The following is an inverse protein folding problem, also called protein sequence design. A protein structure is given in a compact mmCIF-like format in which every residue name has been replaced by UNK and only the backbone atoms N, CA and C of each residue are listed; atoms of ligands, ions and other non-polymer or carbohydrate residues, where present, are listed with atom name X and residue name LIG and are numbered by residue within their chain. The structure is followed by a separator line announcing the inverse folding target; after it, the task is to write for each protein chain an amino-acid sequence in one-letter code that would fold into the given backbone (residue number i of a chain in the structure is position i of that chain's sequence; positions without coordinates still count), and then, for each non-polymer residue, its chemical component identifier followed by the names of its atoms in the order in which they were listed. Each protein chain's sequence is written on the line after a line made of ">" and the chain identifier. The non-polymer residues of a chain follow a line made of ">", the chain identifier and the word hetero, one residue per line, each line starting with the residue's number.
data_IF_431708341506
#
_entry.id   IF_431708341506
#
_cell.length_a   1.000
_cell.length_b   1.000
_cell.length_c   1.000
_cell.angle_alpha   90.00
_cell.angle_beta   90.00
_cell.angle_gamma   90.00
#
_symmetry.space_group_name_H-M   'P 1'
#
loop_
_entity.id
_entity.type
_entity.pdbx_description
1 polymer ?
#
# COMPACT_ATOMS: atom_id res chain seq x y z
N UNK A 1 -4.75 -1.57 -27.39
CA UNK A 1 -3.39 -1.05 -26.14
C UNK A 1 -2.36 -0.05 -26.45
N UNK A 2 -1.61 0.01 -27.81
CA UNK A 2 -0.50 0.92 -28.35
C UNK A 2 -0.87 2.10 -28.37
N UNK A 3 -2.19 2.56 -28.99
CA UNK A 3 -2.94 3.39 -29.23
C UNK A 3 -2.92 4.54 -28.31
N UNK A 4 -3.33 3.56 -27.12
CA UNK A 4 -3.59 4.12 -25.51
C UNK A 4 -2.58 4.45 -24.80
N UNK A 5 -1.63 3.71 -24.96
CA UNK A 5 -0.01 4.47 -24.51
C UNK A 5 0.39 5.44 -25.30
N UNK A 6 0.07 5.68 -26.51
CA UNK A 6 0.58 6.88 -27.23
C UNK A 6 -0.62 8.00 -26.30
N UNK A 7 -1.38 7.92 -26.22
CA UNK A 7 -2.14 9.26 -25.80
C UNK A 7 -1.91 9.67 -24.34
N UNK A 8 -1.38 8.41 -23.65
CA UNK A 8 -0.77 8.89 -22.13
C UNK A 8 0.18 9.52 -21.89
N UNK A 9 1.06 9.29 -23.42
CA UNK A 9 2.44 10.06 -23.34
C UNK A 9 2.30 11.46 -23.93
N UNK A 10 1.39 11.68 -24.74
CA UNK A 10 1.11 13.22 -24.99
C UNK A 10 0.69 13.94 -23.92
N UNK A 11 0.35 13.64 -22.99
CA UNK A 11 -0.39 14.53 -21.51
C UNK A 11 1.19 14.76 -20.43
N UNK A 12 2.11 14.54 -20.99
CA UNK A 12 3.55 14.84 -20.40
C UNK A 12 4.07 15.47 -20.43
N UNK A 13 3.71 16.52 -21.70
CA UNK A 13 4.03 18.00 -21.57
C UNK A 13 3.28 19.11 -22.00
N UNK A 14 3.02 19.27 -20.66
CA UNK A 14 1.94 20.81 -20.65
C UNK A 14 3.12 21.36 -19.52
N UNK A 15 4.24 22.20 -19.99
CA UNK A 15 4.40 22.90 -19.00
C UNK A 15 3.69 23.39 -18.12
N UNK A 16 3.42 23.09 -16.83
CA UNK A 16 2.91 23.41 -15.49
C UNK A 16 4.02 24.97 -14.93
N UNK A 17 4.62 25.64 -15.50
CA UNK A 17 4.91 27.40 -15.19
C UNK A 17 3.69 27.90 -14.01
N UNK A 18 3.60 27.08 -12.40
CA UNK A 18 3.31 27.62 -11.82
C UNK A 18 4.38 28.17 -10.77
N UNK A 19 5.03 29.23 -11.26
CA UNK A 19 5.67 29.87 -10.48
C UNK A 19 5.92 31.07 -11.39
N UNK A 20 5.12 32.52 -10.38
CA UNK A 20 5.34 33.95 -10.82
C UNK A 20 6.52 34.06 -9.83
N UNK A 21 7.78 34.26 -10.61
CA UNK A 21 8.76 34.74 -10.00
C UNK A 21 8.98 36.14 -9.56
N UNK A 22 8.31 36.75 -8.89
CA UNK A 22 8.55 38.08 -8.49
C UNK A 22 9.04 38.02 -6.88
N UNK A 23 10.31 38.62 -6.86
CA UNK A 23 10.86 38.16 -5.27
C UNK A 23 10.22 39.80 -4.43
N UNK A 24 10.47 39.57 -3.08
CA UNK A 24 10.83 40.50 -2.43
C UNK A 24 11.67 39.75 -1.16
N UNK A 25 13.08 40.04 -1.25
CA UNK A 25 13.86 40.08 -0.01
C UNK A 25 13.43 39.37 0.87
N UNK A 26 14.05 38.99 1.25
CA UNK A 26 14.54 37.97 3.46
C UNK A 26 15.01 39.20 3.70
N UNK A 27 14.06 39.90 4.83
CA UNK A 27 14.75 40.88 5.80
C UNK A 27 15.27 40.20 6.93
N UNK A 28 16.82 40.98 6.45
CA UNK A 28 17.41 40.25 7.80
C UNK A 28 17.20 41.10 9.12
N UNK A 29 16.09 40.34 9.86
CA UNK A 29 15.62 40.53 11.50
C UNK A 29 17.04 40.15 12.04
N UNK A 30 17.57 40.61 12.77
CA UNK A 30 19.14 40.57 13.54
C UNK A 30 18.65 39.46 15.02
N UNK A 31 17.90 38.09 14.92
CA UNK A 31 18.15 37.50 16.05
C UNK A 31 16.69 36.51 16.08
N UNK A 32 16.33 35.44 15.68
CA UNK A 32 17.10 33.89 15.65
C UNK A 32 15.82 33.64 14.79
N UNK A 33 16.09 32.58 13.78
CA UNK A 33 15.28 31.56 13.47
C UNK A 33 15.78 30.13 14.48
N UNK A 34 14.82 29.91 15.61
CA UNK A 34 15.06 29.14 16.77
C UNK A 34 14.05 28.29 16.51
N UNK A 35 14.69 27.23 15.55
CA UNK A 35 13.64 25.83 15.46
C UNK A 35 14.87 24.67 15.53
N UNK A 36 14.22 23.57 16.23
CA UNK A 36 14.45 22.36 15.87
C UNK A 36 15.26 21.62 17.28
N UNK A 37 14.49 20.80 18.47
CA UNK A 37 14.86 20.32 19.46
C UNK A 37 14.50 18.69 19.03
N UNK A 38 15.24 18.20 18.08
CA UNK A 38 14.55 16.79 17.70
C UNK A 38 13.76 16.75 16.43
N UNK A 39 13.99 17.55 15.54
CA UNK A 39 12.47 17.72 14.47
C UNK A 39 12.85 15.82 13.72
N UNK A 40 11.50 15.79 13.58
CA UNK A 40 10.84 14.48 13.70
C UNK A 40 9.41 14.70 12.64
N UNK A 41 9.31 14.10 11.16
CA UNK A 41 8.06 14.23 10.74
C UNK A 41 7.15 12.57 11.15
N UNK A 42 6.62 12.38 12.06
CA UNK A 42 5.79 11.13 12.29
C UNK A 42 4.77 11.38 11.78
N UNK A 43 3.94 10.11 10.83
CA UNK A 43 3.25 10.21 9.91
C UNK A 43 1.87 9.39 10.18
N UNK A 44 0.66 9.41 9.84
CA UNK A 44 -0.01 8.38 9.73
C UNK A 44 -0.53 8.28 8.19
N UNK A 45 -0.91 7.19 8.22
CA UNK A 45 -1.25 6.68 6.57
C UNK A 45 -2.44 6.02 6.63
N UNK A 46 -3.07 6.65 5.49
CA UNK A 46 -4.78 5.35 5.25
C UNK A 46 -4.49 5.55 3.65
N UNK A 47 -4.53 4.04 3.24
CA UNK A 47 -4.30 4.07 2.08
C UNK A 47 -5.17 2.93 1.10
N UNK A 48 -5.76 3.13 0.15
CA UNK A 48 -6.41 2.12 -0.93
C UNK A 48 -5.69 1.61 -2.26
N UNK A 49 -5.44 0.19 -2.13
CA UNK A 49 -5.32 -0.18 -3.39
C UNK A 49 -6.28 -1.42 -4.09
N UNK A 50 -5.91 -1.39 -5.16
CA UNK A 50 -6.41 -2.37 -6.12
C UNK A 50 -4.91 -3.56 -6.05
N UNK A 51 -5.23 -5.11 -5.54
CA UNK A 51 -4.62 -6.21 -5.65
C UNK A 51 -4.42 -6.73 -7.41
N UNK A 52 -3.83 -6.90 -7.79
CA UNK A 52 -3.58 -7.99 -9.02
C UNK A 52 -2.09 -8.67 -8.97
N UNK A 53 -2.66 -10.43 -9.05
CA UNK A 53 -2.43 -11.52 -9.02
C UNK A 53 -1.44 -11.70 -9.91
N UNK A 54 -0.23 -11.90 -9.93
CA UNK A 54 0.94 -12.55 -10.87
C UNK A 54 0.90 -14.04 -10.61
N UNK A 55 2.05 -14.85 -11.15
CA UNK A 55 2.04 -15.97 -11.48
C UNK A 55 0.66 -16.98 -11.38
N UNK A 56 -0.15 -16.65 -12.35
CA UNK A 56 -1.59 -17.20 -12.11
C UNK A 56 -1.68 -18.40 -13.11
N UNK A 57 -2.01 -19.64 -12.42
CA UNK A 57 -2.40 -20.77 -12.60
C UNK A 57 -3.15 -20.59 -14.16
N UNK A 58 -3.35 -21.32 -15.17
CA UNK A 58 -4.03 -21.95 -16.38
C UNK A 58 -5.96 -21.42 -15.91
N UNK A 59 -6.31 -20.26 -16.72
CA UNK A 59 -7.87 -20.47 -16.14
C UNK A 59 -8.38 -19.24 -14.82
N UNK A 60 -7.42 -19.26 -14.01
CA UNK A 60 -7.47 -18.17 -13.19
C UNK A 60 -7.92 -16.96 -13.49
N UNK A 61 -8.94 -16.37 -13.22
CA UNK A 61 -9.10 -14.88 -13.18
C UNK A 61 -9.75 -14.50 -11.88
N UNK A 62 -9.39 -13.01 -11.49
CA UNK A 62 -10.07 -12.04 -10.47
C UNK A 62 -10.94 -11.37 -11.14
N UNK A 63 -12.24 -11.59 -10.75
CA UNK A 63 -13.64 -10.79 -10.48
C UNK A 63 -13.54 -9.31 -10.36
N UNK A 64 -14.72 -8.59 -10.68
CA UNK A 64 -14.77 -7.64 -9.91
C UNK A 64 -13.08 -7.05 -9.27
N UNK A 65 -13.62 -5.77 -8.69
CA UNK A 65 -12.55 -4.88 -8.23
C UNK A 65 -11.75 -5.40 -6.42
N UNK A 66 -11.23 -6.07 -6.49
CA UNK A 66 -10.05 -6.51 -5.45
C UNK A 66 -9.03 -5.37 -4.74
N UNK A 67 -10.21 -5.13 -3.59
CA UNK A 67 -9.67 -3.85 -2.85
C UNK A 67 -8.45 -4.21 -1.72
N UNK A 68 -7.30 -3.53 -1.50
CA UNK A 68 -6.74 -3.47 0.10
C UNK A 68 -7.01 -2.36 0.49
N UNK A 69 -7.40 -2.17 1.39
CA UNK A 69 -7.48 -1.28 2.85
C UNK A 69 -6.13 -1.06 3.84
N UNK A 70 -5.25 -0.17 3.99
CA UNK A 70 -4.31 0.00 5.16
C UNK A 70 -4.57 1.09 5.66
N UNK A 71 -4.03 1.52 6.89
CA UNK A 71 -3.97 2.40 7.69
C UNK A 71 -2.85 2.06 9.12
N UNK A 72 -1.74 3.10 9.20
CA UNK A 72 -0.66 2.96 10.66
C UNK A 72 0.05 3.97 10.34
N UNK A 73 0.86 4.05 10.97
CA UNK A 73 1.32 5.30 11.61
C UNK A 73 3.18 4.44 11.29
N UNK A 74 4.20 6.15 10.75
CA UNK A 74 5.41 5.47 10.65
C UNK A 74 6.44 6.50 11.26
N UNK A 75 7.43 6.07 12.31
CA UNK A 75 8.18 7.18 13.07
C UNK A 75 9.67 7.10 12.51
N UNK A 76 9.68 8.96 12.45
CA UNK A 76 11.13 9.17 12.02
C UNK A 76 12.26 8.60 12.62
N UNK A 77 13.33 8.72 12.40
CA UNK A 77 14.69 8.04 13.27
C UNK A 77 16.13 9.05 12.19
N UNK A 78 15.69 10.33 12.51
CA UNK A 78 16.69 11.45 12.11
C UNK A 78 18.20 10.34 12.11
N UNK A 79 19.06 9.82 10.80
CA UNK A 79 19.94 9.70 11.08
C UNK A 79 21.61 10.58 11.07
N UNK A 80 21.38 11.91 10.44
CA UNK A 80 22.33 12.59 10.31
C UNK A 80 22.09 14.39 11.17
N UNK A 81 22.84 15.09 11.38
CA UNK A 81 22.71 16.55 12.04
C UNK A 81 21.64 17.13 11.94
N UNK A 82 21.27 17.29 10.22
CA UNK A 82 20.39 18.21 9.20
C UNK A 82 19.28 17.50 9.47
N UNK A 83 18.89 16.98 9.93
CA UNK A 83 17.76 15.54 10.46
C UNK A 83 17.25 15.53 8.91
N UNK A 84 17.38 15.76 7.80
CA UNK A 84 16.88 15.79 6.08
C UNK A 84 17.00 13.92 5.36
N UNK A 85 17.78 13.42 6.60
CA UNK A 85 17.98 11.81 6.24
C UNK A 85 17.29 10.86 7.42
N UNK A 86 16.76 10.59 7.16
CA UNK A 86 15.77 9.40 8.23
C UNK A 86 15.72 7.93 7.94
N UNK A 87 15.46 6.95 8.52
CA UNK A 87 15.19 5.64 8.57
C UNK A 87 13.34 5.82 9.69
N UNK A 88 12.50 5.49 8.59
CA UNK A 88 11.04 5.54 9.51
C UNK A 88 10.77 4.12 9.56
N UNK A 89 10.42 4.15 10.93
CA UNK A 89 9.66 2.18 11.15
C UNK A 89 8.41 2.50 11.79
N UNK A 90 7.59 1.67 11.50
CA UNK A 90 5.77 1.93 11.61
C UNK A 90 5.23 1.00 12.20
N UNK A 91 4.07 1.09 12.29
CA UNK A 91 3.39 0.19 12.31
C UNK A 91 2.04 0.13 11.83
N UNK A 92 1.35 -0.79 10.80
CA UNK A 92 0.09 -0.83 10.17
C UNK A 92 -0.79 -2.01 10.27
N UNK A 93 -2.13 -1.85 9.96
CA UNK A 93 -3.09 -2.61 9.93
C UNK A 93 -3.64 -3.00 8.19
N UNK A 94 -3.72 -3.84 7.69
CA UNK A 94 -3.90 -4.05 6.35
C UNK A 94 -5.18 -4.91 6.17
N UNK A 95 -6.26 -4.58 5.63
CA UNK A 95 -7.56 -5.34 5.03
C UNK A 95 -7.41 -5.78 3.53
N UNK A 96 -7.40 -7.25 2.86
CA UNK A 96 -7.14 -7.53 2.21
C UNK A 96 -8.16 -7.73 1.59
N UNK A 97 -9.22 -7.95 0.41
CA UNK A 97 -10.41 -8.74 -0.21
C UNK A 97 -10.18 -8.99 -1.65
N UNK A 98 -9.61 -9.93 -2.08
CA UNK A 98 -9.18 -10.72 -3.61
C UNK A 98 -10.45 -11.72 -3.57
N UNK A 99 -11.70 -10.85 -4.87
CA UNK A 99 -12.23 -11.45 -5.60
C UNK A 99 -11.31 -12.47 -6.77
N UNK A 100 -11.52 -13.86 -6.89
CA UNK A 100 -11.22 -14.82 -7.85
C UNK A 100 -12.40 -16.12 -7.91
N UNK A 101 -11.76 -16.84 -9.13
CA UNK A 101 -12.60 -17.94 -9.40
C UNK A 101 -11.76 -19.22 -8.95
N UNK A 102 -10.81 -18.84 -7.72
CA UNK A 102 -10.14 -19.85 -7.31
C UNK A 102 -11.04 -20.75 -5.79
N UNK A 103 -12.16 -21.41 -6.15
CA UNK A 103 -12.73 -22.24 -5.30
C UNK A 103 -11.73 -23.17 -4.53
N UNK A 104 -11.81 -22.88 -3.11
CA UNK A 104 -11.60 -23.34 -1.85
C UNK A 104 -12.69 -24.24 -1.35
N UNK A 105 -12.26 -25.73 -1.17
CA UNK A 105 -12.98 -26.66 -0.34
C UNK A 105 -12.17 -27.67 0.77
N UNK A 106 -12.60 -28.31 1.56
CA UNK A 106 -11.69 -28.70 2.43
C UNK A 106 -12.22 -29.25 3.58
N UNK A 107 -11.99 -30.33 3.98
CA UNK A 107 -12.27 -31.03 5.53
C UNK A 107 -10.91 -30.87 6.52
N UNK A 108 -10.97 -30.85 7.96
CA UNK A 108 -10.33 -30.50 8.85
C UNK A 108 -9.12 -29.55 8.20
N UNK A 109 -7.93 -29.85 7.95
CA UNK A 109 -6.75 -29.21 7.55
C UNK A 109 -6.55 -29.57 6.48
N UNK A 110 -7.14 -30.22 5.56
CA UNK A 110 -7.14 -30.83 3.95
C UNK A 110 -7.78 -29.30 3.10
N UNK A 111 -7.29 -28.90 2.27
CA UNK A 111 -7.50 -28.14 1.14
C UNK A 111 -7.40 -28.45 -0.31
N UNK A 112 -8.50 -28.33 -0.92
CA UNK A 112 -8.92 -28.96 -2.12
C UNK A 112 -9.12 -27.70 -3.24
N UNK A 113 -8.18 -27.22 -4.32
CA UNK A 113 -8.38 -26.19 -4.66
C UNK A 113 -8.70 -26.44 -6.20
N UNK A 114 -9.73 -25.67 -7.18
CA UNK A 114 -10.43 -26.22 -8.41
C UNK A 114 -10.23 -24.61 -8.67
N UNK A 115 -10.35 -24.41 -9.90
CA UNK A 115 -10.59 -23.09 -10.87
C UNK A 115 -12.03 -23.48 -11.56
N UNK A 116 -12.73 -22.41 -10.82
CA UNK A 116 -14.47 -22.81 -11.69
C UNK A 116 -14.88 -21.36 -12.51
N UNK A 117 -16.07 -21.70 -13.83
CA UNK A 117 -15.92 -20.36 -14.28
C UNK A 117 -16.83 -19.71 -13.72
N UNK A 118 -16.99 -18.28 -14.24
CA UNK A 118 -17.11 -16.92 -13.30
C UNK A 118 -18.81 -17.41 -13.15
N UNK A 119 -19.25 -18.45 -13.86
CA UNK A 119 -20.88 -18.16 -14.67
C UNK A 119 -21.42 -19.02 -13.20
N UNK A 120 -20.64 -20.22 -12.61
CA UNK A 120 -20.89 -20.77 -11.85
C UNK A 120 -20.62 -20.70 -10.17
N UNK A 121 -20.95 -19.33 -9.72
CA UNK A 121 -20.74 -18.93 -8.18
C UNK A 121 -21.07 -17.31 -8.44
N UNK A 122 -21.98 -17.17 -7.21
CA UNK A 122 -22.39 -15.97 -7.19
C UNK A 122 -21.23 -14.87 -6.30
N UNK A 123 -20.55 -15.51 -5.65
CA UNK A 123 -19.52 -14.90 -4.56
C UNK A 123 -18.64 -15.62 -4.57
N UNK A 124 -17.31 -15.96 -4.90
CA UNK A 124 -15.85 -15.64 -4.56
C UNK A 124 -14.88 -15.35 -4.22
N UNK A 125 -14.46 -15.20 -2.70
CA UNK A 125 -13.31 -14.49 -2.38
C UNK A 125 -12.32 -14.67 -0.90
N UNK A 126 -10.97 -14.01 -1.23
CA UNK A 126 -10.48 -14.38 -0.13
C UNK A 126 -10.18 -13.18 0.80
N UNK A 127 -10.05 -13.38 1.96
CA UNK A 127 -10.25 -12.04 3.02
C UNK A 127 -9.23 -12.27 3.97
N UNK A 128 -8.17 -11.51 3.99
CA UNK A 128 -7.15 -11.87 5.02
C UNK A 128 -7.03 -10.06 5.40
N UNK A 129 -6.68 -10.32 6.78
CA UNK A 129 -5.77 -9.58 8.05
C UNK A 129 -4.47 -9.37 8.23
N UNK A 130 -3.46 -8.21 8.27
CA UNK A 130 -2.31 -8.50 8.61
C UNK A 130 -1.63 -7.43 9.52
N UNK A 131 -1.24 -7.55 9.82
CA UNK A 131 -0.37 -6.18 10.71
C UNK A 131 0.75 -6.53 10.47
N UNK A 132 1.04 -4.96 9.81
CA UNK A 132 2.13 -4.33 9.10
C UNK A 132 3.22 -4.22 9.41
N UNK A 133 4.43 -3.98 8.89
CA UNK A 133 6.06 -3.45 9.58
C UNK A 133 6.22 -2.54 8.03
N UNK A 134 6.35 -1.23 7.91
CA UNK A 134 6.73 -0.36 7.01
C UNK A 134 8.20 -0.05 7.56
N UNK A 135 8.86 -0.37 6.11
CA UNK A 135 10.71 0.44 6.55
C UNK A 135 11.20 1.49 5.37
N UNK A 136 10.71 2.78 5.83
CA UNK A 136 11.17 3.36 5.12
C UNK A 136 12.83 4.32 4.73
N UNK A 137 13.89 4.29 4.06
CA UNK A 137 14.29 5.12 3.89
C UNK A 137 14.25 6.58 3.38
N UNK A 138 14.00 7.82 4.41
CA UNK A 138 13.49 9.35 3.94
C UNK A 138 14.31 10.11 3.26
N UNK A 139 14.53 10.76 2.51
CA UNK A 139 15.41 11.58 2.48
C UNK A 139 14.10 12.64 1.36
N UNK A 140 14.79 14.29 2.35
CA UNK A 140 13.95 15.68 1.77
C UNK A 140 14.57 16.31 2.05
N UNK A 141 14.25 17.85 1.68
CA UNK A 141 15.12 18.96 2.22
C UNK A 141 14.32 20.40 3.19
N UNK A 142 13.33 19.16 3.67
CA UNK A 142 12.39 20.11 4.74
C UNK A 142 13.69 20.75 5.82
N UNK A 143 12.98 21.86 6.47
CA UNK A 143 13.47 22.22 8.05
C UNK A 143 12.28 22.69 9.30
N UNK A 144 12.97 22.97 9.75
CA UNK A 144 11.82 22.95 10.65
C UNK A 144 11.16 24.12 10.75
N UNK A 145 11.04 24.97 9.67
CA UNK A 145 10.81 26.78 9.46
C UNK A 145 10.05 26.67 8.44
N UNK A 146 10.49 26.24 7.54
CA UNK A 146 9.86 26.26 5.88
C UNK A 146 9.09 25.11 5.64
N UNK A 147 8.06 25.34 4.83
CA UNK A 147 6.74 24.79 4.25
C UNK A 147 6.94 24.23 2.65
N UNK A 148 8.39 25.00 2.32
CA UNK A 148 8.96 24.82 1.06
C UNK A 148 10.30 23.53 0.81
N UNK A 149 9.75 22.54 0.54
CA UNK A 149 10.91 21.51 0.27
C UNK A 149 10.44 20.59 -0.64
N UNK A 150 11.12 19.56 -1.03
CA UNK A 150 10.86 18.14 -1.39
C UNK A 150 11.09 17.01 -0.31
N UNK A 151 10.83 15.73 -0.50
CA UNK A 151 10.53 14.40 -0.26
C UNK A 151 10.44 13.17 -1.38
N UNK A 152 11.94 12.53 -0.69
CA UNK A 152 11.45 11.00 -1.54
C UNK A 152 11.97 9.99 -0.68
N UNK A 153 10.68 9.16 -0.78
CA UNK A 153 10.76 7.88 0.31
C UNK A 153 11.34 6.97 -0.58
N UNK A 154 11.99 5.85 -0.05
CA UNK A 154 11.91 4.43 -0.76
C UNK A 154 12.14 3.28 0.86
N UNK A 155 11.17 2.79 0.52
CA UNK A 155 11.20 1.90 1.41
C UNK A 155 10.73 0.42 1.14
N UNK A 156 10.44 -0.62 1.87
CA UNK A 156 9.83 -1.82 1.98
C UNK A 156 8.57 -1.87 3.37
N UNK A 157 7.77 -3.26 3.40
CA UNK A 157 6.72 -3.44 4.15
C UNK A 157 7.02 -5.33 4.18
N UNK A 158 6.90 -5.51 5.88
CA UNK A 158 6.69 -6.71 5.75
C UNK A 158 5.22 -6.76 6.84
N UNK A 159 4.84 -7.87 5.96
CA UNK A 159 3.26 -8.27 6.69
C UNK A 159 3.33 -9.66 7.48
N UNK A 160 2.51 -9.73 8.53
CA UNK A 160 2.09 -10.43 8.95
C UNK A 160 0.42 -11.08 9.13
N UNK A 161 0.24 -12.28 8.31
CA UNK A 161 -1.23 -12.59 7.98
C UNK A 161 -1.99 -13.16 9.08
N UNK A 162 -2.29 -12.70 10.01
CA UNK A 162 -2.88 -13.56 11.97
C UNK A 162 -3.76 -14.10 11.31
N UNK A 163 -5.05 -13.68 10.32
CA UNK A 163 -6.10 -14.43 9.96
C UNK A 163 -6.46 -14.10 8.34
N UNK A 164 -7.11 -15.44 8.24
CA UNK A 164 -7.28 -15.31 6.81
C UNK A 164 -8.95 -16.43 6.77
N UNK A 165 -9.94 -15.82 5.95
CA UNK A 165 -10.95 -16.64 5.39
C UNK A 165 -11.20 -16.15 3.75
N UNK A 166 -11.71 -17.66 3.44
CA UNK A 166 -12.16 -18.14 2.24
C UNK A 166 -13.78 -18.00 2.13
N UNK A 167 -14.67 -17.15 1.27
CA UNK A 167 -15.92 -17.71 0.88
C UNK A 167 -16.14 -18.22 -0.46
N UNK A 168 -16.74 -19.15 -0.20
CA UNK A 168 -17.62 -19.13 -1.35
C UNK A 168 -18.87 -19.65 -1.34
N UNK A 169 -19.81 -18.97 -2.68
CA UNK A 169 -20.98 -19.16 -2.78
C UNK A 169 -21.72 -19.31 -3.71
N UNK A 170 -22.72 -20.31 -3.82
CA UNK A 170 -23.47 -20.94 -5.02
C UNK A 170 -24.91 -21.20 -5.10
N UNK A 171 -25.43 -21.58 -6.01
CA UNK A 171 -27.01 -21.98 -5.50
C UNK A 171 -27.32 -22.24 -4.85
N UNK A 172 -26.51 -23.21 -4.17
CA UNK A 172 -27.18 -24.48 -3.23
C UNK A 172 -26.41 -23.95 -1.55
N UNK A 173 -25.11 -23.30 -1.45
CA UNK A 173 -25.35 -22.47 -0.36
C UNK A 173 -23.85 -21.67 -0.11
N UNK A 174 -23.38 -21.61 1.40
CA UNK A 174 -22.16 -21.01 1.35
C UNK A 174 -21.09 -21.41 2.42
N UNK A 175 -20.48 -22.02 1.62
CA UNK A 175 -18.70 -22.61 2.06
C UNK A 175 -18.14 -21.04 3.06
N UNK A 176 -17.83 -21.99 4.03
CA UNK A 176 -17.15 -20.51 4.63
C UNK A 176 -15.51 -21.33 4.67
N UNK A 177 -14.54 -20.99 4.84
CA UNK A 177 -13.28 -21.85 5.53
C UNK A 177 -12.44 -20.74 6.20
N UNK A 178 -11.69 -20.98 7.29
CA UNK A 178 -10.51 -20.18 8.13
C UNK A 178 -9.20 -21.02 8.17
N UNK A 179 -8.33 -19.84 7.57
CA UNK A 179 -7.06 -20.38 8.57
C UNK A 179 -6.59 -21.72 7.63
N UNK A 180 -6.40 -20.99 6.40
CA UNK A 180 -6.39 -21.86 5.80
C UNK A 180 -4.87 -22.50 5.97
N UNK A 181 -4.02 -23.34 6.12
CA UNK A 181 -2.53 -23.79 6.28
C UNK A 181 -1.57 -23.24 5.11
N UNK A 182 -1.89 -23.82 3.84
CA UNK A 182 -1.71 -23.40 2.60
C UNK A 182 -1.18 -22.03 2.41
N UNK A 183 -1.63 -21.13 2.94
CA UNK A 183 -1.30 -19.64 2.96
C UNK A 183 -0.51 -19.33 3.81
N UNK A 184 0.72 -18.53 2.66
CA UNK A 184 1.64 -17.60 3.42
C UNK A 184 1.96 -16.34 4.13
N UNK A 185 1.67 -16.68 5.83
CA UNK A 185 1.41 -15.79 6.91
C UNK A 185 2.59 -14.79 6.44
N UNK A 186 3.35 -14.95 5.75
CA UNK A 186 4.61 -13.44 6.20
C UNK A 186 5.11 -12.90 4.11
N UNK A 187 4.23 -11.74 4.10
CA UNK A 187 4.45 -11.13 3.20
C UNK A 187 5.22 -10.12 3.34
N UNK A 188 6.04 -9.91 2.09
CA UNK A 188 6.95 -8.62 2.43
C UNK A 188 6.70 -7.80 0.20
N UNK A 189 7.09 -6.83 0.45
CA UNK A 189 6.97 -5.94 -0.95
C UNK A 189 7.40 -4.88 -0.59
#
# INVERSE_FOLDING_TARGET
>A
MRTIIIALLYLTVSPLFAQTANEVKAENDSIALVADPRYREDQFYASIAYHSIQNKPSGFSQSSFSTALSVGFLRDMPINKARNHAIAVGLGYSYNNIKNNLKITGVDDMRTYEIIPEDDFDKNKLVFHSVDIPIEFRWRNSDSVSHKFWRVYAGFKASYVFYNKSQFEDGTGTIKLRDNPDMNKLLYG
#
